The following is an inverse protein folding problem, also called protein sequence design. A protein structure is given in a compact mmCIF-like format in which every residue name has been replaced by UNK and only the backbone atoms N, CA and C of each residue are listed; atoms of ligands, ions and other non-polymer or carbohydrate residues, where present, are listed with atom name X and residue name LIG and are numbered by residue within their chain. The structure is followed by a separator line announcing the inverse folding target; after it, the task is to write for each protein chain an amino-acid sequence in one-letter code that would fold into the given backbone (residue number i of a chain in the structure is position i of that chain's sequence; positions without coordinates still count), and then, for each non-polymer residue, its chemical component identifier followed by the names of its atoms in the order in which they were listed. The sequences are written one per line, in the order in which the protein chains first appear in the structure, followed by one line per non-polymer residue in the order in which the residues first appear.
data_IF_090467552481
#
_entry.id   IF_090467552481
#
_cell.length_a   1.000
_cell.length_b   1.000
_cell.length_c   1.000
_cell.angle_alpha   90.00
_cell.angle_beta   90.00
_cell.angle_gamma   90.00
#
_symmetry.space_group_name_H-M   'P 1'
#
loop_
_entity.id
_entity.type
_entity.pdbx_description
1 polymer ?
#
# COMPACT_ATOMS: atom_id res chain seq x y z
N UNK A 1 -19.59 3.55 -2.86
CA UNK A 1 -18.49 4.76 -2.32
C UNK A 1 -17.28 5.79 -2.74
N UNK A 2 -16.61 4.93 -3.41
CA UNK A 2 -15.37 5.47 -4.53
C UNK A 2 -15.83 6.34 -6.03
N UNK A 3 -17.06 5.46 -6.50
CA UNK A 3 -17.42 6.19 -7.42
C UNK A 3 -18.58 7.68 -7.23
N UNK A 4 -18.97 7.38 -6.04
CA UNK A 4 -20.09 8.70 -5.12
C UNK A 4 -19.43 9.68 -5.08
N UNK A 5 -17.81 9.70 -4.11
CA UNK A 5 -16.89 10.50 -3.94
C UNK A 5 -16.51 11.08 -4.85
N UNK A 6 -15.96 10.44 -6.44
CA UNK A 6 -15.18 10.80 -7.28
C UNK A 6 -16.53 11.52 -7.76
N UNK A 7 -17.83 11.17 -8.29
CA UNK A 7 -18.60 12.33 -8.83
C UNK A 7 -19.25 13.40 -7.94
N UNK A 8 -18.79 13.84 -7.05
CA UNK A 8 -18.96 14.55 -6.13
C UNK A 8 -18.23 15.74 -6.42
N UNK A 9 -17.34 15.40 -7.16
CA UNK A 9 -16.26 16.60 -7.58
C UNK A 9 -15.38 15.83 -8.94
N UNK A 10 -15.73 16.54 -10.20
CA UNK A 10 -15.02 16.27 -11.23
C UNK A 10 -13.45 16.54 -11.24
N UNK A 11 -13.31 17.28 -10.36
CA UNK A 11 -11.62 17.59 -11.02
C UNK A 11 -10.85 16.23 -9.69
N UNK A 12 -11.95 15.30 -8.66
CA UNK A 12 -11.24 14.58 -8.27
C UNK A 12 -10.65 13.19 -8.84
N UNK A 13 -9.28 12.81 -8.29
CA UNK A 13 -8.49 11.98 -9.26
C UNK A 13 -7.96 10.92 -7.98
N UNK A 14 -7.98 9.60 -8.82
CA UNK A 14 -7.40 8.49 -7.39
C UNK A 14 -6.87 7.59 -8.26
N UNK A 15 -5.57 7.00 -7.47
CA UNK A 15 -4.65 6.43 -7.77
C UNK A 15 -4.96 4.79 -6.56
N UNK A 16 -4.95 3.91 -7.22
CA UNK A 16 -5.39 2.65 -6.47
C UNK A 16 -4.36 1.68 -6.70
N UNK A 17 -3.56 1.58 -5.56
CA UNK A 17 -2.27 0.49 -5.38
C UNK A 17 -2.50 -0.92 -4.67
N UNK A 18 -3.20 -1.66 -5.51
CA UNK A 18 -3.11 -3.07 -5.59
C UNK A 18 -2.54 -4.29 -4.70
N UNK A 19 -2.73 -4.38 -3.04
CA UNK A 19 -1.56 -5.15 -2.83
C UNK A 19 -2.03 -6.94 -2.76
N UNK A 20 -1.08 -7.70 -2.47
CA UNK A 20 -1.42 -9.09 -2.58
C UNK A 20 -2.13 -9.58 -2.06
N UNK A 21 -2.31 -9.40 -0.69
CA UNK A 21 -3.45 -9.85 0.19
C UNK A 21 -3.24 -11.29 0.42
N UNK A 22 -4.19 -11.69 0.90
CA UNK A 22 -4.12 -13.62 1.19
C UNK A 22 -4.07 -14.35 0.11
N UNK A 23 -4.12 -13.71 -1.10
CA UNK A 23 -4.00 -14.61 -2.19
C UNK A 23 -2.38 -14.72 -2.48
N UNK A 24 -1.73 -13.71 -2.02
CA UNK A 24 0.46 -13.79 -2.04
C UNK A 24 0.97 -14.51 -1.64
N UNK A 25 0.08 -14.60 -0.14
CA UNK A 25 0.60 -15.45 1.43
C UNK A 25 0.28 -17.08 1.10
N UNK A 26 -0.97 -17.30 0.12
CA UNK A 26 -0.87 -18.84 0.21
C UNK A 26 -0.32 -19.31 -0.94
N UNK A 27 0.18 -18.28 -2.10
CA UNK A 27 0.90 -18.71 -3.18
C UNK A 27 2.48 -19.01 -2.37
N UNK A 28 2.98 -18.15 -2.27
CA UNK A 28 4.28 -17.77 -1.49
C UNK A 28 4.52 -18.89 -0.27
N UNK A 29 3.37 -19.40 0.60
CA UNK A 29 3.42 -20.74 1.17
C UNK A 29 3.56 -21.74 0.69
N UNK A 30 2.53 -22.46 -0.36
CA UNK A 30 2.81 -23.18 -1.15
C UNK A 30 4.00 -23.07 -1.82
N UNK A 31 4.86 -22.20 -2.26
CA UNK A 31 6.18 -22.35 -2.88
C UNK A 31 7.27 -22.58 -2.10
N UNK A 32 7.08 -21.98 -1.00
CA UNK A 32 8.52 -22.25 -0.06
C UNK A 32 8.16 -24.09 1.02
N UNK A 33 6.46 -24.30 0.75
CA UNK A 33 6.73 -25.75 1.39
C UNK A 33 6.99 -27.14 0.57
N UNK A 34 6.66 -26.29 -0.85
CA UNK A 34 7.20 -27.53 -2.43
C UNK A 34 8.45 -27.69 -2.56
N UNK A 35 9.26 -26.42 -2.17
CA UNK A 35 10.71 -25.89 -2.61
C UNK A 35 11.59 -26.82 -1.10
N UNK A 36 10.78 -26.85 0.12
CA UNK A 36 11.30 -27.11 1.22
C UNK A 36 11.40 -29.12 0.95
N UNK A 37 10.46 -29.43 0.21
CA UNK A 37 10.04 -30.84 0.20
C UNK A 37 11.26 -31.62 -0.68
N UNK A 38 11.48 -30.19 -1.80
CA UNK A 38 12.12 -30.83 -3.09
C UNK A 38 13.70 -30.83 -2.69
N UNK A 39 13.50 -29.72 -1.45
CA UNK A 39 15.11 -29.59 -0.80
C UNK A 39 15.88 -28.76 -1.67
N UNK A 40 15.44 -27.88 -2.58
CA UNK A 40 15.88 -26.74 -3.39
C UNK A 40 15.92 -25.62 -2.22
N UNK A 41 16.57 -24.58 -2.57
CA UNK A 41 17.18 -23.27 -2.11
C UNK A 41 15.90 -22.80 -2.61
N UNK A 42 15.57 -22.10 -1.69
CA UNK A 42 14.55 -20.92 -1.32
C UNK A 42 15.03 -19.81 -1.92
N UNK A 43 14.81 -19.06 -3.50
CA UNK A 43 14.98 -18.18 -3.66
C UNK A 43 14.21 -16.65 -3.30
N UNK A 44 14.81 -15.69 -2.82
CA UNK A 44 13.46 -14.43 -1.84
C UNK A 44 12.86 -13.86 -2.84
N UNK A 45 13.71 -13.95 -4.47
CA UNK A 45 13.40 -12.95 -5.76
C UNK A 45 11.72 -14.05 -6.73
N UNK A 46 11.95 -15.23 -6.68
CA UNK A 46 10.67 -16.30 -6.80
C UNK A 46 9.31 -16.04 -6.05
N UNK A 47 9.88 -16.19 -4.70
CA UNK A 47 8.38 -15.42 -3.74
C UNK A 47 8.28 -14.67 -3.59
N UNK A 48 8.75 -13.28 -4.22
CA UNK A 48 8.22 -12.26 -4.23
C UNK A 48 7.96 -11.97 -5.56
N UNK A 49 7.98 -11.82 -6.90
CA UNK A 49 7.42 -12.86 -8.31
C UNK A 49 6.29 -13.09 -8.04
N UNK A 50 6.19 -14.08 -7.44
CA UNK A 50 4.68 -15.19 -6.97
C UNK A 50 3.44 -14.30 -6.09
N UNK A 51 4.36 -13.11 -5.12
CA UNK A 51 3.32 -12.54 -4.86
C UNK A 51 3.20 -10.91 -5.36
N UNK A 52 4.19 -10.24 -6.25
CA UNK A 52 3.83 -9.59 -7.31
C UNK A 52 2.59 -9.54 -8.44
N UNK A 53 2.62 -11.13 -8.62
CA UNK A 53 1.43 -11.83 -9.39
C UNK A 53 -0.14 -11.57 -8.90
N UNK A 54 0.00 -11.97 -7.49
CA UNK A 54 -1.16 -11.80 -7.07
C UNK A 54 -1.67 -10.53 -6.61
N UNK A 55 -0.75 -9.22 -6.22
CA UNK A 55 -1.07 -7.94 -6.32
C UNK A 55 -1.86 -7.34 -7.96
N UNK A 56 -1.15 -8.28 -9.23
CA UNK A 56 -1.66 -8.05 -10.45
C UNK A 56 -2.82 -8.68 -10.58
N UNK A 57 -3.36 -9.71 -10.26
CA UNK A 57 -4.62 -9.88 -10.33
C UNK A 57 -5.41 -9.62 -9.59
N UNK A 58 -5.72 -9.01 -8.29
CA UNK A 58 -6.15 -8.10 -7.44
C UNK A 58 -6.26 -6.64 -8.53
N UNK A 59 -5.08 -5.90 -8.91
CA UNK A 59 -5.32 -4.91 -9.44
C UNK A 59 -6.48 -5.13 -11.35
N UNK A 60 -6.11 -6.00 -11.89
CA UNK A 60 -7.08 -6.22 -12.78
C UNK A 60 -8.68 -6.77 -12.70
N UNK A 61 -8.82 -7.10 -11.28
CA UNK A 61 -9.91 -7.15 -10.66
C UNK A 61 -10.76 -5.35 -10.32
N UNK A 62 -9.48 -5.08 -9.77
CA UNK A 62 -10.15 -3.73 -9.25
C UNK A 62 -10.39 -2.70 -10.24
N UNK A 63 -9.68 -2.54 -11.41
CA UNK A 63 -10.07 -2.23 -13.04
C UNK A 63 -10.89 -2.75 -13.40
N UNK A 64 -11.28 -3.69 -13.54
CA UNK A 64 -12.37 -3.82 -14.37
C UNK A 64 -13.50 -3.65 -13.28
N UNK A 65 -13.84 -3.56 -11.76
CA UNK A 65 -14.72 -3.01 -10.98
C UNK A 65 -14.94 -1.63 -11.45
N UNK A 66 -13.98 -0.61 -12.19
CA UNK A 66 -13.98 0.48 -11.72
C UNK A 66 -14.14 1.25 -13.35
N UNK A 67 -14.60 -0.22 -14.40
CA UNK A 67 -15.10 0.47 -15.50
C UNK A 67 -14.27 1.57 -16.21
N UNK A 68 -15.53 2.35 -17.10
CA UNK A 68 -15.26 3.70 -17.35
C UNK A 68 -14.02 4.91 -17.13
N UNK A 69 -14.24 4.38 -15.26
CA UNK A 69 -13.26 5.43 -14.70
C UNK A 69 -11.96 5.26 -14.55
N UNK A 70 -11.36 3.78 -14.74
CA UNK A 70 -9.84 3.44 -15.51
C UNK A 70 -9.75 3.63 -16.63
N UNK A 71 -9.59 4.25 -17.38
CA UNK A 71 -8.99 3.92 -19.13
C UNK A 71 -7.59 3.92 -19.09
N UNK A 72 -6.54 3.67 -18.33
CA UNK A 72 -5.26 3.44 -18.55
C UNK A 72 -5.69 1.59 -18.19
N UNK A 73 -4.34 1.22 -18.99
CA UNK A 73 -3.96 -1.12 -17.97
C UNK A 73 -3.57 -0.28 -16.93
N UNK A 74 -3.57 -1.20 -16.06
CA UNK A 74 -2.63 -1.62 -14.79
C UNK A 74 -1.29 -1.46 -14.86
N UNK A 75 -1.06 -0.22 -14.42
CA UNK A 75 0.42 0.45 -14.21
C UNK A 75 1.09 -0.93 -13.36
N UNK A 76 2.61 -1.57 -13.95
CA UNK A 76 3.51 -2.69 -12.93
C UNK A 76 4.44 -2.31 -13.20
N UNK A 77 5.24 -0.79 -13.72
CA UNK A 77 6.29 -0.23 -13.55
C UNK A 77 5.64 1.69 -12.94
N UNK A 78 6.10 1.83 -12.03
CA UNK A 78 5.74 3.32 -11.68
C UNK A 78 6.83 4.34 -11.67
N UNK A 79 7.69 3.80 -12.70
CA UNK A 79 8.91 4.55 -13.45
C UNK A 79 8.86 5.01 -15.14
N UNK A 80 7.74 4.42 -15.58
CA UNK A 80 7.87 4.38 -16.87
C UNK A 80 6.67 6.02 -17.29
N UNK A 81 6.84 6.26 -18.55
CA UNK A 81 6.28 7.18 -18.85
C UNK A 81 4.58 7.25 -18.37
N UNK A 82 3.59 7.18 -17.85
CA UNK A 82 2.27 7.58 -17.76
C UNK A 82 1.49 8.26 -18.06
N UNK A 83 0.85 8.67 -19.13
CA UNK A 83 -0.74 9.22 -19.25
C UNK A 83 -1.54 8.84 -18.65
N UNK A 84 -1.98 9.92 -17.50
CA UNK A 84 -2.85 9.36 -16.59
C UNK A 84 -4.37 10.16 -17.38
N UNK A 85 -4.80 9.04 -17.90
CA UNK A 85 -6.31 9.10 -18.75
C UNK A 85 -7.53 8.63 -17.64
N UNK A 86 -8.19 9.26 -18.07
CA UNK A 86 -9.94 9.19 -16.75
C UNK A 86 -9.78 9.44 -15.14
N UNK A 87 -10.00 9.18 -14.56
CA UNK A 87 -10.37 9.32 -13.04
C UNK A 87 -9.70 8.55 -12.08
N UNK A 88 -9.14 7.46 -12.33
CA UNK A 88 -9.02 6.21 -11.23
C UNK A 88 -7.53 5.81 -12.51
N UNK A 89 -6.41 5.84 -11.47
CA UNK A 89 -5.32 4.68 -12.10
C UNK A 89 -5.21 3.77 -11.66
N UNK A 90 -5.19 2.81 -11.92
CA UNK A 90 -4.88 1.36 -10.84
C UNK A 90 -3.71 0.86 -11.28
N UNK A 91 -2.71 0.59 -10.11
CA UNK A 91 -1.51 0.34 -10.29
C UNK A 91 -1.34 -1.48 -9.63
N UNK A 92 -0.17 -1.98 -9.17
CA UNK A 92 0.13 -2.88 -9.19
C UNK A 92 1.90 -3.40 -8.49
N UNK A 93 1.91 -4.20 -7.64
CA UNK A 93 3.46 -4.28 -7.59
C UNK A 93 4.39 -4.70 -8.94
N UNK A 94 5.56 -3.81 -8.71
CA UNK A 94 6.67 -3.80 -9.76
C UNK A 94 7.35 -4.75 -9.74
N UNK A 95 8.23 -4.97 -9.40
CA UNK A 95 9.35 -5.66 -9.16
C UNK A 95 9.98 -6.04 -7.61
N UNK A 96 10.65 -7.27 -7.58
CA UNK A 96 11.19 -8.31 -6.73
C UNK A 96 12.03 -7.09 -5.94
N UNK A 97 12.10 -7.08 -4.42
CA UNK A 97 12.27 -5.78 -3.57
C UNK A 97 11.90 -4.51 -3.28
N UNK A 98 10.50 -4.13 -4.25
CA UNK A 98 9.74 -3.33 -4.07
C UNK A 98 8.67 -3.85 -3.25
N UNK A 99 8.26 -2.99 -2.40
CA UNK A 99 6.86 -3.12 -1.64
C UNK A 99 5.54 -1.95 -2.75
N UNK A 100 4.42 -2.49 -2.43
CA UNK A 100 3.18 -1.41 -3.21
C UNK A 100 3.48 -0.61 -2.35
N UNK A 101 3.62 -0.24 -0.89
CA UNK A 101 4.07 1.03 -0.98
C UNK A 101 4.65 1.67 -1.32
N UNK A 102 5.69 1.53 -1.75
CA UNK A 102 7.36 2.03 -2.45
C UNK A 102 6.63 2.45 -3.38
N UNK A 103 6.02 1.35 -4.55
CA UNK A 103 5.20 1.81 -5.76
C UNK A 103 3.90 2.79 -5.75
N UNK A 104 3.15 2.98 -4.36
CA UNK A 104 2.53 4.06 -3.99
C UNK A 104 3.15 5.63 -4.12
N UNK A 105 4.26 5.76 -3.44
CA UNK A 105 5.22 6.82 -3.19
C UNK A 105 5.72 7.70 -4.33
N UNK A 106 6.34 6.32 -4.82
CA UNK A 106 6.54 6.81 -6.33
C UNK A 106 5.56 7.37 -7.21
N UNK A 107 4.48 6.76 -7.18
CA UNK A 107 3.03 7.17 -8.27
C UNK A 107 2.70 8.47 -7.62
N UNK A 108 2.64 8.70 -6.16
CA UNK A 108 2.26 9.96 -5.34
C UNK A 108 3.25 11.24 -6.29
N UNK A 109 4.73 10.75 -5.73
CA UNK A 109 5.83 11.99 -6.63
C UNK A 109 5.83 12.18 -7.93
N UNK A 110 5.06 10.93 -8.86
CA UNK A 110 5.13 11.02 -10.41
C UNK A 110 3.96 12.48 -10.81
N UNK A 111 2.73 12.33 -9.81
CA UNK A 111 1.64 12.46 -10.02
C UNK A 111 1.14 13.74 -8.81
N UNK A 112 2.28 14.24 -8.51
CA UNK A 112 1.96 15.35 -7.60
C UNK A 112 0.79 15.21 -6.36
N UNK A 113 0.73 13.64 -6.04
CA UNK A 113 -0.25 13.79 -4.68
C UNK A 113 -0.02 14.21 -3.34
N UNK A 114 -0.62 14.66 -2.88
CA UNK A 114 0.24 15.53 -1.10
C UNK A 114 0.33 14.32 -0.44
N UNK A 115 -1.34 13.40 -0.52
CA UNK A 115 -1.38 12.12 0.93
C UNK A 115 -1.40 10.50 -0.02
N UNK A 116 -0.97 9.54 0.78
CA UNK A 116 -1.06 8.12 0.46
C UNK A 116 -1.28 8.03 2.13
N UNK A 117 -2.92 7.04 1.41
CA UNK A 117 -3.43 5.98 2.41
C UNK A 117 -3.32 4.45 2.39
N UNK A 118 -2.64 4.23 3.23
CA UNK A 118 -2.17 2.89 3.60
C UNK A 118 -3.55 2.08 4.25
N UNK A 119 -4.62 1.35 3.12
CA UNK A 119 -5.35 0.44 4.11
C UNK A 119 -4.80 -0.83 4.27
N UNK A 120 -5.10 -1.32 5.52
CA UNK A 120 -4.24 -2.40 5.68
C UNK A 120 -5.14 -3.00 6.51
N UNK A 121 -5.18 -4.06 7.76
CA UNK A 121 -5.97 -4.83 8.70
C UNK A 121 -5.82 -4.28 9.93
N UNK A 122 -4.79 -3.22 10.03
CA UNK A 122 -5.21 -1.87 11.24
C UNK A 122 -5.50 -1.05 11.46
N UNK A 123 -6.20 -0.45 12.56
CA UNK A 123 -6.73 0.67 12.42
C UNK A 123 -5.69 1.87 13.14
N UNK A 124 -4.86 1.41 13.35
CA UNK A 124 -3.96 2.83 13.79
C UNK A 124 -2.16 1.72 13.83
N UNK A 125 -1.47 2.63 13.83
CA UNK A 125 0.20 2.54 14.16
C UNK A 125 -0.09 2.66 15.82
N UNK A 126 1.13 1.63 16.16
CA UNK A 126 0.84 0.98 17.45
C UNK A 126 2.64 1.62 18.28
N UNK A 127 3.08 2.20 19.05
CA UNK A 127 4.23 2.35 19.88
C UNK A 127 4.82 0.64 20.00
N UNK A 128 4.41 -0.15 19.77
CA UNK A 128 4.91 -1.62 19.18
C UNK A 128 3.44 -2.70 19.01
N UNK A 129 4.10 -4.19 18.87
CA UNK A 129 2.85 -5.40 18.58
C UNK A 129 2.00 -5.21 19.70
N UNK A 130 0.57 -4.72 19.45
CA UNK A 130 -0.23 -4.82 20.70
C UNK A 130 -0.48 -6.21 20.70
N UNK A 131 -0.12 -7.72 19.36
CA UNK A 131 -0.36 -8.67 20.17
C UNK A 131 0.44 -9.31 21.00
N UNK A 132 1.92 -8.52 20.54
CA UNK A 132 2.68 -9.27 22.01
C UNK A 132 3.43 -8.20 22.46
N UNK A 133 2.47 -7.06 22.97
CA UNK A 133 3.39 -6.27 24.06
C UNK A 133 1.59 -5.77 24.49
N UNK A 134 0.66 -5.78 25.50
CA UNK A 134 -0.68 -5.67 26.07
C UNK A 134 -0.12 -3.57 26.52
N UNK A 135 0.73 -3.30 26.32
CA UNK A 135 1.05 -2.16 26.74
C UNK A 135 1.25 -1.15 26.16
N UNK A 136 1.40 -1.54 24.06
CA UNK A 136 1.48 -1.21 23.06
C UNK A 136 0.30 0.22 23.33
N UNK A 137 0.73 1.55 22.79
CA UNK A 137 -0.53 2.48 22.82
C UNK A 137 -0.51 3.09 21.52
N UNK A 138 -2.15 3.29 20.72
CA UNK A 138 -2.09 3.84 19.33
C UNK A 138 -1.71 5.51 19.28
N UNK A 139 -1.00 5.48 18.32
CA UNK A 139 -0.49 6.74 17.48
C UNK A 139 -1.75 7.24 16.47
N UNK A 140 -1.97 8.43 17.06
CA UNK A 140 -2.87 9.56 16.39
C UNK A 140 -2.27 9.99 14.72
N UNK A 141 -0.74 10.57 15.72
CA UNK A 141 -0.06 11.29 14.96
C UNK A 141 1.31 11.06 15.15
N UNK A 142 1.86 10.75 14.24
CA UNK A 142 3.66 10.72 14.59
C UNK A 142 4.33 11.36 13.28
N UNK A 143 5.39 12.22 13.86
CA UNK A 143 6.70 12.71 12.70
C UNK A 143 7.58 11.47 11.79
N UNK A 144 8.11 11.84 10.48
CA UNK A 144 8.18 11.45 9.87
C UNK A 144 9.99 10.71 10.57
N UNK A 145 10.34 11.70 11.20
CA UNK A 145 11.55 11.16 11.87
C UNK A 145 11.09 10.42 13.41
N UNK A 146 10.77 10.13 13.77
CA UNK A 146 9.90 9.40 15.14
C UNK A 146 9.59 8.40 14.27
N UNK A 147 8.78 7.87 13.33
CA UNK A 147 8.56 7.10 12.52
C UNK A 147 9.18 5.80 11.82
N UNK A 148 10.59 6.80 11.44
CA UNK A 148 11.51 5.76 10.62
C UNK A 148 12.28 5.30 11.93
N UNK A 149 12.68 6.07 12.94
CA UNK A 149 13.71 5.43 14.46
C UNK A 149 12.45 4.07 15.06
N UNK A 150 11.17 4.31 14.56
CA UNK A 150 10.01 3.20 15.16
C UNK A 150 10.45 2.06 14.58
N UNK A 151 10.24 2.18 13.00
CA UNK A 151 10.35 0.77 11.90
C UNK A 151 11.92 0.49 11.67
N UNK A 152 12.91 1.74 11.46
CA UNK A 152 13.99 1.25 11.06
C UNK A 152 14.19 2.09 9.63
N UNK A 153 15.45 1.89 8.75
CA UNK A 153 15.69 2.25 7.43
C UNK A 153 15.82 1.20 6.56
N UNK A 154 15.57 -0.39 7.23
CA UNK A 154 16.20 -1.06 6.05
C UNK A 154 14.98 -2.17 5.99
N UNK A 155 14.54 -2.64 4.79
CA UNK A 155 13.55 -3.52 4.49
C UNK A 155 14.34 -4.78 5.14
N UNK A 156 13.27 -5.62 5.36
CA UNK A 156 13.70 -7.14 6.19
C UNK A 156 12.76 -8.30 5.36
N UNK A 157 13.09 -8.93 5.15
CA UNK A 157 11.69 -10.40 4.65
C UNK A 157 11.13 -10.70 6.06
N UNK A 158 10.25 -10.52 5.68
CA UNK A 158 8.51 -11.17 6.68
C UNK A 158 8.67 -10.22 7.52
N UNK A 159 9.56 -8.98 7.97
CA UNK A 159 8.68 -8.39 8.76
C UNK A 159 7.80 -7.33 8.68
N UNK A 160 6.98 -7.51 8.76
CA UNK A 160 5.55 -6.71 8.98
C UNK A 160 6.07 -5.65 9.46
N UNK A 161 5.83 -4.38 9.37
CA UNK A 161 5.92 -3.05 9.32
C UNK A 161 4.57 -2.60 9.26
N UNK A 162 4.33 -1.29 9.79
CA UNK A 162 2.95 -0.26 9.18
C UNK A 162 2.94 -0.04 7.84
N UNK A 163 3.87 0.94 7.55
CA UNK A 163 4.27 1.29 6.24
C UNK A 163 5.70 0.75 6.03
N UNK A 164 6.09 0.60 5.17
CA UNK A 164 7.35 0.13 4.55
C UNK A 164 8.63 1.10 4.64
N UNK A 165 9.40 0.27 5.31
CA UNK A 165 11.25 1.82 5.84
C UNK A 165 11.15 2.10 4.80
N UNK A 166 11.81 1.77 3.73
CA UNK A 166 12.19 2.53 1.88
C UNK A 166 11.59 3.35 1.36
N UNK A 167 10.00 3.30 1.28
CA UNK A 167 8.89 4.06 1.14
C UNK A 167 9.12 5.42 2.30
N UNK A 168 9.20 4.67 3.39
CA UNK A 168 8.51 5.88 4.78
C UNK A 168 10.24 7.01 4.39
N UNK A 169 11.20 6.93 3.99
CA UNK A 169 12.52 7.22 3.64
C UNK A 169 11.67 8.29 2.52
N UNK A 170 11.30 8.18 1.47
CA UNK A 170 11.09 8.34 0.51
C UNK A 170 9.78 9.64 0.27
N UNK A 171 9.20 9.17 1.19
CA UNK A 171 8.24 9.78 1.69
C UNK A 171 8.20 11.42 2.50
N UNK A 172 9.41 10.78 3.62
CA UNK A 172 9.66 11.90 4.47
C UNK A 172 10.62 13.00 3.07
N UNK A 173 11.32 12.52 2.43
CA UNK A 173 11.92 13.53 1.62
C UNK A 173 11.19 14.65 0.88
N UNK A 174 9.82 13.82 0.13
CA UNK A 174 8.93 14.20 -0.20
C UNK A 174 7.92 15.22 0.88
N UNK A 175 8.20 15.24 1.41
CA UNK A 175 7.37 15.58 2.30
C UNK A 175 5.62 15.60 2.70
N UNK A 176 5.61 14.12 1.82
CA UNK A 176 4.41 13.25 1.48
C UNK A 176 3.70 12.99 2.51
N UNK A 177 2.41 13.36 3.07
CA UNK A 177 1.67 12.47 4.22
C UNK A 177 1.66 11.23 4.30
N UNK A 178 1.19 10.50 4.83
CA UNK A 178 1.12 9.00 4.79
C UNK A 178 -0.21 8.76 5.79
N UNK A 179 -1.69 8.52 5.45
CA UNK A 179 -2.54 7.88 6.50
C UNK A 179 -2.12 6.69 6.58
N UNK A 180 -2.25 5.61 7.96
CA UNK A 180 -2.49 4.33 8.63
C UNK A 180 -3.82 4.07 8.93
N UNK A 181 -4.75 3.36 7.80
CA UNK A 181 -6.27 3.49 8.50
C UNK A 181 -6.89 1.41 8.14
N UNK A 182 -7.65 0.97 8.94
CA UNK A 182 -8.01 0.09 8.40
C UNK A 182 -9.05 0.24 7.24
N UNK A 183 -8.83 -1.16 6.08
CA UNK A 183 -9.39 -1.15 5.27
C UNK A 183 -11.07 -1.66 4.85
N UNK A 184 -11.54 -2.01 6.29
CA UNK A 184 -12.51 -2.87 6.52
C UNK A 184 -13.79 -1.74 6.97
N UNK A 185 -12.99 -0.54 7.18
CA UNK A 185 -14.16 0.73 7.59
C UNK A 185 -14.57 1.85 6.37
N UNK A 186 -15.80 1.12 5.46
CA UNK A 186 -15.63 2.58 4.74
C UNK A 186 -16.70 3.84 4.83
N UNK A 187 -16.81 3.77 5.74
CA UNK A 187 -16.90 4.77 5.99
C UNK A 187 -16.17 5.82 7.26
N UNK A 188 -15.73 5.51 7.48
CA UNK A 188 -13.97 5.76 8.04
C UNK A 188 -12.80 6.34 6.49
N UNK A 189 -13.20 5.59 5.66
CA UNK A 189 -12.43 5.81 4.55
C UNK A 189 -12.32 6.70 3.74
N UNK A 190 -14.23 6.89 3.61
CA UNK A 190 -14.79 8.53 3.24
C UNK A 190 -14.25 9.66 4.08
N UNK A 191 -14.86 8.81 5.34
CA UNK A 191 -13.86 10.42 6.39
C UNK A 191 -12.89 11.18 5.78
N UNK A 192 -11.91 10.21 5.68
CA UNK A 192 -10.43 10.34 5.32
C UNK A 192 -10.47 11.10 4.03
N UNK A 193 -11.07 10.86 2.55
CA UNK A 193 -11.32 10.93 1.56
C UNK A 193 -12.01 12.83 1.70
N UNK A 194 -12.56 13.23 2.39
CA UNK A 194 -13.55 14.28 2.93
C UNK A 194 -12.83 14.99 3.43
N UNK A 195 -11.59 14.66 4.21
CA UNK A 195 -11.04 15.43 5.02
C UNK A 195 -11.66 15.41 6.64
N UNK A 196 -12.64 14.86 7.00
CA UNK A 196 -13.31 14.98 8.25
C UNK A 196 -12.01 14.11 9.60
N UNK A 197 -12.44 14.23 10.44
CA UNK A 197 -12.30 13.32 11.05
C UNK A 197 -12.16 11.57 11.09
N UNK A 198 -11.16 10.83 11.62
CA UNK A 198 -11.12 10.03 11.01
C UNK A 198 -10.47 8.78 12.63
N UNK A 199 -10.70 7.49 12.15
CA UNK A 199 -9.58 6.53 12.72
C UNK A 199 -8.91 6.12 12.23
N UNK A 200 -7.53 6.24 12.81
CA UNK A 200 -6.09 5.93 11.84
C UNK A 200 -4.84 6.73 12.62
N UNK A 201 -3.79 6.85 11.96
CA UNK A 201 -2.35 7.38 12.21
C UNK A 201 -1.95 8.07 11.26
N UNK A 202 -1.35 9.39 11.29
CA UNK A 202 -1.20 10.01 10.18
C UNK A 202 0.30 10.37 10.41
N UNK A 203 1.41 9.70 9.49
CA UNK A 203 2.53 10.38 9.76
C UNK A 203 3.26 11.48 8.52
N UNK A 204 4.16 12.57 8.78
CA UNK A 204 4.46 13.60 8.37
C UNK A 204 3.62 14.90 8.81
#
# INVERSE_FOLDING_TARGET
MIKDWLNADPARRLILVAGGGAPARVYQNAYKEVAAELRENIEGDAADKIGIMATRLNAELVKALCGELCKNDVVYNPTENIEFSGRILVAAGWKPGFSTDNDAVLLAEKFSADTVLNLSNIEKVYTDDPKKNPSAKPIDSISWQDFRKMVGDNWTPGKNTPFDPIASKKAEELSLKVICASGKNIENIKNILDGKDFVGTKIG
#
